data_IF_284411286912
#
_entry.id   IF_284411286912
#
_cell.length_a   1.000
_cell.length_b   1.000
_cell.length_c   1.000
_cell.angle_alpha   90.00
_cell.angle_beta   90.00
_cell.angle_gamma   90.00
#
_symmetry.space_group_name_H-M   'P 1'
#
loop_
_entity.id
_entity.type
_entity.pdbx_description
1 polymer ?
#
# COMPACT_ATOMS: atom_id res chain seq x y z
N UNK A 1 -43.63 -25.85 14.90
CA UNK A 1 -43.69 -23.98 14.27
C UNK A 1 -42.42 -23.39 14.57
N UNK A 2 -42.49 -23.12 15.78
CA UNK A 2 -41.56 -21.94 16.01
C UNK A 2 -40.11 -21.85 15.63
N UNK A 3 -39.77 -23.70 14.97
CA UNK A 3 -38.34 -23.68 14.35
C UNK A 3 -38.30 -23.17 13.19
N UNK A 4 -39.42 -23.46 12.51
CA UNK A 4 -39.46 -22.55 11.05
C UNK A 4 -39.60 -21.10 10.77
N UNK A 5 -40.12 -21.15 11.93
CA UNK A 5 -40.36 -19.04 11.91
C UNK A 5 -39.12 -18.51 12.52
N UNK A 6 -38.52 -19.37 13.92
CA UNK A 6 -37.03 -18.33 13.83
C UNK A 6 -36.01 -18.43 12.24
N UNK A 7 -36.15 -19.46 11.82
CA UNK A 7 -35.20 -20.01 10.40
C UNK A 7 -35.59 -18.82 9.77
N UNK A 8 -36.82 -18.34 8.85
CA UNK A 8 -37.54 -17.29 8.34
C UNK A 8 -36.92 -15.88 9.24
N UNK A 9 -37.32 -15.92 9.91
CA UNK A 9 -36.55 -14.52 10.58
C UNK A 9 -34.78 -14.18 10.32
N UNK A 10 -34.03 -15.17 10.72
CA UNK A 10 -32.63 -14.81 10.60
C UNK A 10 -32.40 -14.80 8.90
N UNK A 11 -33.11 -15.81 8.38
CA UNK A 11 -33.02 -15.67 6.82
C UNK A 11 -33.42 -14.07 6.10
N UNK A 12 -34.50 -13.59 6.37
CA UNK A 12 -34.68 -12.63 6.32
C UNK A 12 -33.75 -11.41 6.59
N UNK A 13 -33.26 -11.01 7.78
CA UNK A 13 -32.43 -10.62 8.36
C UNK A 13 -30.95 -10.67 7.92
N UNK A 14 -30.02 -11.84 7.41
CA UNK A 14 -29.01 -11.91 6.58
C UNK A 14 -29.13 -11.59 5.34
N UNK A 15 -30.67 -11.59 4.82
CA UNK A 15 -30.62 -10.62 3.50
C UNK A 15 -30.94 -8.94 3.60
N UNK A 16 -31.50 -8.71 4.62
CA UNK A 16 -31.62 -7.69 4.68
C UNK A 16 -30.11 -6.81 5.14
N UNK A 17 -29.54 -7.32 5.86
CA UNK A 17 -27.78 -7.05 6.05
C UNK A 17 -27.42 -7.11 4.62
N UNK A 18 -27.47 -8.33 3.92
CA UNK A 18 -26.90 -8.23 2.43
C UNK A 18 -26.79 -6.85 1.69
N UNK A 19 -28.19 -6.84 1.55
CA UNK A 19 -28.73 -5.98 0.47
C UNK A 19 -28.65 -4.32 1.04
N UNK A 20 -28.26 -4.25 2.42
CA UNK A 20 -27.42 -2.55 3.11
C UNK A 20 -26.03 -2.81 3.21
N UNK A 21 -25.31 -3.87 3.23
CA UNK A 21 -23.83 -3.86 2.64
C UNK A 21 -23.19 -3.44 1.31
N UNK A 22 -24.56 -3.85 0.26
CA UNK A 22 -24.36 -3.74 -1.58
C UNK A 22 -24.71 -2.52 -1.56
N UNK A 23 -25.74 -1.52 -0.91
CA UNK A 23 -25.92 -0.35 -0.65
C UNK A 23 -24.59 0.44 0.22
N UNK A 24 -24.23 0.00 1.16
CA UNK A 24 -23.16 0.82 1.18
C UNK A 24 -21.74 0.70 0.58
N UNK A 25 -21.38 -0.52 -0.46
CA UNK A 25 -20.46 -0.88 -1.41
C UNK A 25 -20.77 0.50 -2.12
N UNK A 26 -22.00 0.41 -3.15
CA UNK A 26 -22.15 0.91 -4.27
C UNK A 26 -22.34 2.38 -4.06
N UNK A 27 -22.38 3.27 -2.58
CA UNK A 27 -22.57 4.86 -2.34
C UNK A 27 -21.41 4.99 -1.71
N UNK A 28 -20.38 4.16 -1.32
CA UNK A 28 -18.61 4.08 -1.62
C UNK A 28 -18.03 4.48 -2.56
N UNK A 29 -18.47 3.47 -3.28
CA UNK A 29 -18.18 3.45 -4.81
C UNK A 29 -18.00 4.47 -5.78
N UNK A 30 -19.55 5.19 -5.26
CA UNK A 30 -20.04 6.14 -6.49
C UNK A 30 -19.04 7.45 -5.56
N UNK A 31 -19.26 7.47 -4.25
CA UNK A 31 -18.00 8.74 -3.90
C UNK A 31 -16.79 8.62 -4.05
N UNK A 32 -16.13 7.74 -4.20
CA UNK A 32 -14.47 7.09 -4.52
C UNK A 32 -14.70 7.87 -6.27
N UNK A 33 -15.63 7.54 -7.20
CA UNK A 33 -15.36 7.44 -8.45
C UNK A 33 -15.53 9.12 -8.29
N UNK A 34 -16.83 9.77 -7.86
CA UNK A 34 -16.89 11.52 -7.81
C UNK A 34 -15.43 12.00 -7.01
N UNK A 35 -14.65 11.41 -6.32
CA UNK A 35 -13.52 11.78 -5.80
C UNK A 35 -12.34 11.64 -6.62
N UNK A 36 -12.20 10.79 -7.02
CA UNK A 36 -11.48 10.18 -8.73
C UNK A 36 -11.77 11.51 -9.78
N UNK A 37 -12.76 11.28 -10.03
CA UNK A 37 -13.39 12.41 -11.12
C UNK A 37 -12.73 14.19 -10.91
N UNK A 38 -13.30 14.57 -9.16
CA UNK A 38 -13.01 16.02 -9.09
C UNK A 38 -11.29 15.63 -8.96
N UNK A 39 -10.40 14.67 -8.46
CA UNK A 39 -9.21 14.77 -8.23
C UNK A 39 -8.53 15.20 -10.02
N UNK A 40 -9.10 14.20 -11.36
CA UNK A 40 -8.73 14.27 -12.25
C UNK A 40 -9.07 15.81 -12.47
N UNK A 41 -10.23 16.10 -12.58
CA UNK A 41 -10.48 17.62 -13.35
C UNK A 41 -9.54 18.82 -12.69
N UNK A 42 -9.57 18.83 -11.17
CA UNK A 42 -8.36 19.59 -10.51
C UNK A 42 -7.45 19.83 -11.34
N UNK A 43 -6.35 18.26 -11.38
CA UNK A 43 -5.28 18.05 -12.16
C UNK A 43 -5.21 18.65 -13.23
N UNK A 44 -6.47 18.43 -14.62
CA UNK A 44 -6.41 18.83 -15.95
C UNK A 44 -6.55 20.66 -15.62
N UNK A 45 -7.13 20.90 -14.41
CA UNK A 45 -7.25 22.73 -14.46
C UNK A 45 -5.81 23.20 -13.98
N UNK A 46 -5.05 22.04 -13.09
CA UNK A 46 -3.65 22.77 -13.11
C UNK A 46 -3.12 22.36 -13.85
N UNK A 47 -2.81 21.59 -14.40
CA UNK A 47 -1.85 21.27 -16.03
C UNK A 47 -2.39 22.31 -16.85
N UNK A 48 -3.37 22.88 -17.21
CA UNK A 48 -4.40 23.81 -18.23
C UNK A 48 -3.52 25.35 -17.96
N UNK A 49 -3.71 25.72 -16.19
CA UNK A 49 -3.02 27.23 -15.41
C UNK A 49 -1.32 26.91 -15.77
N UNK A 50 -1.09 26.01 -15.53
CA UNK A 50 0.37 25.69 -15.79
C UNK A 50 0.96 26.15 -17.26
N UNK A 51 0.16 25.48 -17.71
CA UNK A 51 1.22 25.78 -19.60
C UNK A 51 0.63 27.22 -19.81
N UNK A 52 -0.61 27.57 -19.12
CA UNK A 52 -1.05 29.14 -19.74
C UNK A 52 0.32 30.24 -18.91
N UNK A 53 0.50 29.95 -17.80
CA UNK A 53 1.47 30.48 -16.71
C UNK A 53 2.84 30.18 -17.99
N UNK A 54 3.28 29.28 -17.82
CA UNK A 54 4.33 28.90 -19.13
C UNK A 54 4.81 29.77 -19.86
N UNK A 55 3.35 29.93 -21.19
CA UNK A 55 3.43 30.69 -22.12
C UNK A 55 3.49 32.15 -22.04
N UNK A 56 3.08 32.41 -20.80
CA UNK A 56 2.66 33.83 -20.34
C UNK A 56 4.36 34.27 -20.22
N UNK A 57 5.44 33.36 -19.30
CA UNK A 57 6.76 33.57 -19.00
C UNK A 57 7.79 33.61 -20.15
N UNK A 58 7.40 33.12 -20.83
CA UNK A 58 7.89 32.59 -22.24
C UNK A 58 7.63 33.73 -23.15
N UNK A 59 6.60 34.24 -23.60
CA UNK A 59 6.52 35.31 -24.18
C UNK A 59 7.34 36.79 -23.06
N UNK A 60 7.29 36.57 -22.03
CA UNK A 60 8.08 37.78 -20.90
C UNK A 60 9.16 37.58 -21.14
N UNK A 61 9.75 36.68 -21.18
CA UNK A 61 11.42 36.19 -20.94
C UNK A 61 11.81 36.06 -22.81
N UNK A 62 11.01 36.13 -23.75
CA UNK A 62 11.48 37.03 -25.18
C UNK A 62 11.41 38.05 -25.43
N UNK A 63 10.78 39.40 -24.81
CA UNK A 63 10.57 40.37 -25.07
C UNK A 63 11.88 41.17 -23.99
N UNK A 64 12.09 40.34 -22.61
CA UNK A 64 12.63 40.89 -22.08
C UNK A 64 14.20 40.36 -22.32
N UNK A 65 14.56 39.25 -23.44
CA UNK A 65 15.59 39.04 -23.77
C UNK A 65 16.15 39.76 -25.17
N UNK A 66 15.09 40.61 -25.82
CA UNK A 66 15.06 41.42 -27.14
C UNK A 66 15.55 42.82 -25.98
N UNK A 67 15.08 43.63 -25.61
CA UNK A 67 15.47 44.49 -24.66
C UNK A 67 16.54 44.60 -23.99
N UNK A 68 16.94 43.27 -23.25
CA UNK A 68 18.47 43.16 -23.15
C UNK A 68 19.80 43.22 -24.13
N UNK A 69 19.09 42.59 -25.60
CA UNK A 69 19.83 42.62 -26.46
C UNK A 69 19.88 44.18 -27.10
N UNK A 70 18.94 44.46 -27.32
CA UNK A 70 18.72 46.14 -27.58
C UNK A 70 19.78 46.87 -27.08
N UNK A 71 19.25 46.91 -25.73
CA UNK A 71 20.43 47.51 -24.65
C UNK A 71 22.17 47.58 -24.84
N UNK A 72 22.50 45.98 -24.98
CA UNK A 72 23.65 45.53 -25.17
C UNK A 72 24.20 46.49 -26.35
N UNK A 73 23.69 45.77 -28.03
CA UNK A 73 24.02 46.67 -28.62
C UNK A 73 24.25 48.43 -29.23
N UNK A 74 23.22 48.94 -28.40
CA UNK A 74 23.40 50.72 -27.86
C UNK A 74 24.75 51.00 -27.30
N UNK A 75 25.67 49.76 -26.38
CA UNK A 75 26.42 50.57 -25.75
C UNK A 75 28.10 49.94 -26.59
N UNK A 76 28.86 51.10 -26.62
CA UNK A 76 30.03 51.29 -26.98
C UNK A 76 31.04 50.99 -25.90
N UNK A 77 32.53 50.59 -26.06
CA UNK A 77 32.79 48.95 -25.72
C UNK A 77 32.13 48.30 -24.00
N UNK A 78 31.83 47.32 -23.94
CA UNK A 78 31.68 46.60 -23.00
C UNK A 78 33.61 46.92 -22.25
N UNK A 79 33.48 47.08 -21.02
CA UNK A 79 34.11 46.76 -19.99
C UNK A 79 34.21 45.11 -19.57
N UNK A 80 35.59 44.89 -18.49
CA UNK A 80 35.82 43.93 -18.45
C UNK A 80 34.38 43.15 -17.37
N UNK A 81 33.75 43.82 -16.74
CA UNK A 81 33.12 43.45 -15.78
C UNK A 81 31.33 43.04 -16.61
N UNK A 82 31.12 43.99 -17.63
CA UNK A 82 30.40 43.69 -18.55
C UNK A 82 30.53 42.27 -19.64
N UNK A 83 31.47 42.19 -20.15
CA UNK A 83 31.49 41.19 -20.58
C UNK A 83 31.44 39.87 -19.76
N UNK A 84 32.19 40.05 -18.09
CA UNK A 84 31.78 38.67 -17.14
C UNK A 84 30.55 38.38 -16.92
N UNK A 85 29.52 39.69 -16.80
CA UNK A 85 27.69 39.22 -16.56
C UNK A 85 27.59 38.54 -18.06
N UNK A 86 27.87 39.03 -18.87
CA UNK A 86 27.34 38.46 -20.32
C UNK A 86 28.06 36.79 -20.01
N UNK A 87 29.15 36.56 -20.17
CA UNK A 87 29.13 35.28 -20.33
C UNK A 87 28.74 34.39 -18.98
N UNK A 88 28.60 35.00 -17.96
CA UNK A 88 27.53 34.03 -17.08
C UNK A 88 26.40 34.52 -17.02
N UNK A 89 25.98 35.28 -17.26
CA UNK A 89 24.21 35.42 -18.09
C UNK A 89 24.42 34.14 -18.95
N UNK A 90 25.31 33.58 -20.28
CA UNK A 90 25.02 32.88 -21.01
C UNK A 90 25.33 31.40 -20.25
N UNK A 91 26.03 31.36 -19.92
CA UNK A 91 26.12 29.95 -18.63
C UNK A 91 25.11 29.63 -17.90
N UNK A 92 24.57 30.48 -17.47
CA UNK A 92 23.37 30.56 -16.29
C UNK A 92 21.79 30.33 -17.07
N UNK A 93 21.73 30.53 -18.15
CA UNK A 93 20.69 30.47 -19.16
C UNK A 93 20.60 28.78 -19.92
N UNK A 94 22.02 28.24 -20.12
CA UNK A 94 22.52 26.91 -20.64
C UNK A 94 22.15 26.04 -19.36
N UNK A 95 22.69 26.14 -17.63
CA UNK A 95 22.68 25.56 -16.97
C UNK A 95 20.68 25.29 -16.85
N UNK A 96 19.89 26.74 -16.61
CA UNK A 96 18.87 26.74 -16.43
C UNK A 96 17.95 25.81 -17.12
N UNK A 97 17.68 25.73 -18.66
CA UNK A 97 17.70 24.51 -19.49
C UNK A 97 17.69 23.37 -19.23
N UNK A 98 19.25 22.73 -18.85
CA UNK A 98 19.26 21.71 -18.17
C UNK A 98 18.63 21.42 -16.86
N UNK A 99 18.29 22.27 -15.85
CA UNK A 99 17.68 22.00 -14.51
C UNK A 99 15.87 21.78 -15.36
N UNK A 100 15.26 22.82 -16.56
CA UNK A 100 14.03 22.27 -16.85
C UNK A 100 14.09 21.08 -17.45
N UNK A 101 15.17 20.42 -18.24
CA UNK A 101 14.83 18.77 -18.82
C UNK A 101 15.15 18.11 -17.19
N UNK A 102 15.83 18.25 -16.35
CA UNK A 102 16.21 17.17 -15.47
C UNK A 102 14.42 17.62 -14.83
N UNK A 103 14.17 18.10 -14.11
CA UNK A 103 12.93 18.48 -13.94
C UNK A 103 11.63 17.65 -14.56
N UNK A 104 11.60 17.87 -15.91
CA UNK A 104 10.76 17.32 -16.62
C UNK A 104 10.65 15.91 -16.59
N UNK A 105 12.28 15.14 -16.61
CA UNK A 105 12.60 13.82 -16.82
C UNK A 105 12.07 13.64 -15.38
N UNK A 106 12.28 14.30 -14.54
CA UNK A 106 11.91 13.68 -12.60
C UNK A 106 10.05 13.69 -12.97
N UNK A 107 9.68 14.37 -13.48
CA UNK A 107 7.96 14.71 -13.81
C UNK A 107 7.84 13.23 -13.96
N UNK A 108 7.87 12.70 -15.65
CA UNK A 108 7.89 11.78 -15.88
C UNK A 108 7.94 10.62 -15.14
N UNK A 109 8.93 10.70 -15.10
CA UNK A 109 9.15 9.05 -13.57
C UNK A 109 8.05 9.27 -12.73
N UNK A 110 8.06 10.46 -11.90
CA UNK A 110 6.71 10.19 -10.89
C UNK A 110 5.56 10.25 -11.53
N UNK A 111 5.21 10.91 -12.82
CA UNK A 111 3.59 10.09 -13.02
C UNK A 111 3.81 9.02 -13.73
N UNK A 112 4.78 7.80 -14.22
CA UNK A 112 4.93 6.67 -14.20
C UNK A 112 4.17 6.03 -12.88
N UNK A 113 5.02 6.45 -11.50
CA UNK A 113 4.69 5.79 -10.02
C UNK A 113 3.03 5.91 -10.33
N UNK A 114 2.74 7.18 -10.19
CA UNK A 114 1.31 7.26 -10.24
C UNK A 114 0.17 6.31 -10.79
N UNK A 115 0.80 6.22 -12.32
CA UNK A 115 -0.10 5.02 -13.27
C UNK A 115 0.23 3.76 -12.78
N UNK A 116 1.27 3.58 -11.69
CA UNK A 116 1.48 1.83 -11.20
C UNK A 116 0.40 1.79 -10.69
N UNK A 117 0.53 2.89 -8.79
CA UNK A 117 -0.35 3.43 -8.14
C UNK A 117 -2.01 3.10 -8.98
N UNK A 118 -2.31 3.89 -9.87
CA UNK A 118 -3.86 3.97 -9.63
C UNK A 118 -4.07 2.12 -10.30
N UNK A 119 -3.33 1.95 -11.24
CA UNK A 119 -3.19 0.43 -11.72
C UNK A 119 -3.61 -0.45 -11.05
N UNK A 120 -2.74 -0.38 -9.73
CA UNK A 120 -2.85 -1.30 -8.26
C UNK A 120 -4.03 -1.21 -7.71
N UNK A 121 -4.68 0.16 -7.41
CA UNK A 121 -6.34 0.19 -7.44
C UNK A 121 -6.81 -0.46 -7.96
N UNK A 122 -7.08 -0.62 -9.28
CA UNK A 122 -8.01 -1.00 -9.77
C UNK A 122 -7.64 -2.48 -9.64
N UNK A 123 -6.68 -3.25 -10.28
CA UNK A 123 -6.61 -4.36 -9.75
C UNK A 123 -7.13 -4.85 -8.26
N UNK A 124 -7.03 -4.05 -7.16
CA UNK A 124 -7.62 -4.18 -5.70
C UNK A 124 -9.28 -4.41 -5.90
N UNK A 125 -9.33 -3.22 -6.52
CA UNK A 125 -10.96 -2.95 -6.95
C UNK A 125 -11.76 -3.68 -7.74
N UNK A 126 -11.30 -4.33 -8.35
CA UNK A 126 -11.65 -5.13 -9.55
C UNK A 126 -11.85 -6.58 -9.05
N UNK A 127 -10.54 -6.94 -7.95
CA UNK A 127 -10.51 -8.23 -6.93
C UNK A 127 -11.55 -7.96 -6.24
N UNK A 128 -11.97 -7.20 -5.44
CA UNK A 128 -12.59 -7.51 -4.25
C UNK A 128 -14.33 -7.42 -4.72
N UNK A 129 -14.41 -7.02 -6.01
CA UNK A 129 -15.89 -7.57 -6.73
C UNK A 129 -15.91 -9.08 -7.05
N UNK A 130 -14.61 -9.90 -6.92
CA UNK A 130 -15.04 -10.93 -7.29
C UNK A 130 -14.52 -11.12 -9.34
N UNK A 131 -14.26 -9.97 -9.40
CA UNK A 131 -13.87 -9.97 -10.82
C UNK A 131 -12.50 -10.01 -11.36
N UNK A 132 -11.67 -11.58 -11.80
CA UNK A 132 -10.51 -11.68 -12.26
C UNK A 132 -10.20 -11.05 -13.40
N UNK A 133 -8.92 -10.28 -13.42
CA UNK A 133 -7.88 -9.52 -14.19
C UNK A 133 -6.81 -10.35 -14.04
N UNK A 134 -6.07 -10.46 -15.72
CA UNK A 134 -4.88 -11.41 -15.05
C UNK A 134 -3.69 -10.64 -14.75
N UNK A 135 -2.76 -11.11 -13.93
CA UNK A 135 -1.83 -9.96 -13.61
C UNK A 135 -1.04 -8.99 -14.47
N UNK A 136 -0.70 -8.07 -14.20
CA UNK A 136 0.17 -7.42 -15.20
C UNK A 136 1.98 -8.44 -15.32
N UNK A 137 2.45 -8.30 -16.13
CA UNK A 137 3.89 -8.77 -16.19
C UNK A 137 4.87 -8.04 -15.09
N UNK A 138 5.60 -8.75 -14.66
CA UNK A 138 6.04 -8.50 -13.83
C UNK A 138 7.36 -7.39 -14.16
N UNK A 139 7.08 -5.40 -13.63
CA UNK A 139 7.87 -5.01 -13.62
C UNK A 139 8.78 -4.59 -13.15
N UNK A 140 10.34 -4.93 -13.40
CA UNK A 140 11.35 -4.54 -12.46
C UNK A 140 11.31 -3.07 -11.62
N UNK A 141 10.95 -2.90 -10.85
CA UNK A 141 11.12 -1.60 -10.22
C UNK A 141 12.22 -0.67 -10.12
N UNK A 142 13.22 -1.66 -10.22
CA UNK A 142 14.81 -1.54 -9.17
C UNK A 142 15.61 -0.40 -10.34
N UNK A 143 15.21 -0.29 -11.55
CA UNK A 143 15.82 0.27 -12.35
C UNK A 143 15.28 2.37 -12.24
N UNK A 144 13.68 1.70 -12.30
CA UNK A 144 13.32 3.07 -12.27
C UNK A 144 13.39 3.87 -10.68
N UNK A 145 13.80 2.96 -9.80
CA UNK A 145 13.81 3.88 -8.11
C UNK A 145 15.28 4.76 -8.62
N UNK A 146 16.19 3.87 -9.28
CA UNK A 146 17.61 4.07 -9.06
C UNK A 146 17.29 5.59 -9.97
N UNK A 147 16.81 5.50 -10.79
CA UNK A 147 16.65 6.90 -11.87
C UNK A 147 15.98 8.01 -11.23
N UNK A 148 14.96 7.97 -10.30
CA UNK A 148 14.42 8.68 -9.47
C UNK A 148 15.49 9.45 -8.15
N UNK A 149 15.89 8.43 -7.70
CA UNK A 149 17.19 8.95 -6.68
C UNK A 149 18.31 9.72 -6.73
N UNK A 150 18.40 9.16 -8.81
CA UNK A 150 19.87 10.45 -9.59
C UNK A 150 19.61 11.22 -9.88
N UNK A 151 18.03 11.53 -10.44
CA UNK A 151 17.34 12.46 -10.60
C UNK A 151 17.18 13.50 -9.59
N UNK A 152 16.60 13.49 -8.48
CA UNK A 152 16.41 14.00 -7.37
C UNK A 152 18.12 14.44 -6.96
N UNK A 153 18.89 13.94 -7.05
CA UNK A 153 20.40 14.11 -6.59
C UNK A 153 20.72 15.07 -7.18
N UNK A 154 20.38 15.07 -8.84
CA UNK A 154 21.22 15.91 -10.00
C UNK A 154 20.73 17.42 -10.07
N UNK A 155 19.09 17.03 -9.95
CA UNK A 155 18.27 18.22 -9.67
C UNK A 155 18.59 19.26 -8.55
N UNK A 156 18.90 18.62 -7.31
CA UNK A 156 19.45 19.48 -5.67
C UNK A 156 20.44 20.11 -6.42
N UNK A 157 22.02 19.39 -6.84
CA UNK A 157 22.62 19.51 -7.43
C UNK A 157 22.68 20.83 -8.26
N UNK A 158 22.07 20.68 -9.42
CA UNK A 158 21.88 22.14 -10.18
C UNK A 158 20.92 23.07 -9.70
N UNK A 159 20.30 22.72 -8.88
CA UNK A 159 19.60 24.19 -8.01
C UNK A 159 20.89 24.30 -7.03
N UNK A 160 21.40 24.18 -6.51
CA UNK A 160 22.91 24.55 -5.22
C UNK A 160 23.30 25.43 -6.61
N UNK A 161 24.01 24.52 -7.60
CA UNK A 161 25.19 25.51 -8.29
C UNK A 161 24.25 26.64 -9.04
N UNK A 162 23.33 26.43 -9.35
CA UNK A 162 22.85 27.78 -10.24
C UNK A 162 22.16 28.73 -9.10
N UNK A 163 21.56 28.34 -8.01
CA UNK A 163 21.45 29.75 -7.15
C UNK A 163 23.19 30.18 -6.77
N UNK A 164 24.42 29.47 -6.59
CA UNK A 164 25.55 30.30 -6.45
C UNK A 164 26.49 30.85 -7.58
N UNK A 165 25.72 30.36 -8.84
CA UNK A 165 26.29 31.44 -10.03
C UNK A 165 25.03 32.53 -10.10
N UNK A 166 23.98 32.55 -9.66
CA UNK A 166 22.97 33.79 -9.35
C UNK A 166 24.04 34.96 -8.67
N UNK A 167 23.67 34.42 -7.37
CA UNK A 167 24.81 34.99 -6.03
C UNK A 167 26.16 35.49 -7.13
N UNK A 168 26.81 34.74 -7.79
CA UNK A 168 27.92 35.72 -8.35
C UNK A 168 28.18 36.73 -9.51
N UNK A 169 26.69 36.54 -10.47
CA UNK A 169 26.06 37.20 -11.23
C UNK A 169 25.67 38.50 -10.54
N UNK A 170 24.98 38.68 -9.17
CA UNK A 170 24.40 39.68 -8.67
C UNK A 170 26.32 40.50 -7.82
N UNK A 171 26.89 39.69 -7.86
CA UNK A 171 28.07 40.30 -7.39
C UNK A 171 28.67 40.94 -8.08
N UNK A 172 28.91 40.58 -9.76
CA UNK A 172 29.46 40.92 -10.64
C UNK A 172 28.97 42.55 -10.72
N UNK A 173 27.02 42.67 -10.90
CA UNK A 173 26.60 43.44 -10.90
C UNK A 173 27.11 44.82 -10.02
N UNK A 174 26.65 44.36 -8.91
CA UNK A 174 27.33 45.12 -8.06
C UNK A 174 28.53 45.45 -8.42
N UNK A 175 29.82 45.15 -8.62
CA UNK A 175 30.78 45.79 -9.13
C UNK A 175 30.91 46.64 -10.28
N UNK A 176 30.26 46.20 -11.14
CA UNK A 176 29.95 47.40 -12.42
C UNK A 176 29.16 48.44 -12.01
N UNK A 177 28.03 48.75 -10.82
CA UNK A 177 27.87 49.72 -10.62
C UNK A 177 28.54 50.56 -9.47
N UNK A 178 29.55 50.32 -9.11
CA UNK A 178 30.38 50.84 -8.60
C UNK A 178 31.40 51.63 -9.37
N UNK A 179 31.70 50.94 -10.79
CA UNK A 179 32.95 51.84 -12.15
C UNK A 179 31.98 52.44 -12.68
N UNK A 180 30.36 52.02 -12.94
CA UNK A 180 29.60 53.03 -13.13
C UNK A 180 28.06 53.27 -12.61
N UNK A 181 28.23 53.91 -11.92
CA UNK A 181 27.51 54.42 -10.65
C UNK A 181 26.28 55.55 -11.19
N UNK A 182 25.48 54.92 -12.41
CA UNK A 182 24.05 55.06 -12.97
C UNK A 182 23.06 54.10 -12.95
N UNK A 183 22.28 53.69 -12.03
CA UNK A 183 21.42 53.16 -12.34
C UNK A 183 20.43 52.95 -13.03
N UNK A 184 20.02 54.15 -14.42
CA UNK A 184 19.44 54.42 -15.42
C UNK A 184 20.02 54.17 -16.53
N UNK A 185 21.57 53.90 -16.20
CA UNK A 185 22.08 53.28 -17.68
C UNK A 185 21.17 51.91 -18.42
N UNK A 186 21.06 51.88 -19.92
CA UNK A 186 20.46 51.15 -20.23
C UNK A 186 20.81 49.70 -19.94
N UNK A 187 22.09 49.32 -19.65
CA UNK A 187 22.88 48.40 -19.51
C UNK A 187 22.40 47.77 -17.95
N UNK A 188 22.40 48.48 -17.16
CA UNK A 188 22.99 48.05 -15.75
C UNK A 188 21.22 47.83 -15.69
N UNK A 189 20.02 48.84 -16.50
CA UNK A 189 18.68 47.76 -16.07
C UNK A 189 18.68 46.62 -16.93
N UNK A 190 19.14 46.52 -18.11
CA UNK A 190 18.80 45.19 -18.42
C UNK A 190 19.72 44.13 -17.85
N UNK A 191 20.78 44.28 -17.01
CA UNK A 191 21.44 43.62 -16.56
C UNK A 191 20.48 42.85 -14.67
N UNK A 192 19.91 43.79 -13.97
CA UNK A 192 19.30 44.11 -12.52
C UNK A 192 18.41 43.11 -13.44
N UNK A 193 17.25 43.30 -14.77
CA UNK A 193 15.95 42.65 -14.85
C UNK A 193 16.01 41.37 -15.18
N UNK A 194 17.31 41.05 -16.24
CA UNK A 194 18.12 39.29 -16.20
C UNK A 194 18.17 38.49 -15.02
N UNK A 195 19.08 39.31 -14.00
CA UNK A 195 19.26 39.03 -12.32
C UNK A 195 17.84 38.67 -11.35
N UNK A 196 16.79 39.41 -11.80
CA UNK A 196 15.80 39.37 -11.15
C UNK A 196 14.51 37.81 -12.03
N UNK A 197 14.82 37.81 -12.82
CA UNK A 197 14.55 37.08 -14.20
C UNK A 197 15.07 35.76 -13.57
N UNK A 198 16.32 35.55 -13.54
CA UNK A 198 17.27 34.13 -13.19
C UNK A 198 16.66 34.15 -11.83
N UNK A 199 16.49 34.94 -10.40
CA UNK A 199 16.03 34.45 -9.49
C UNK A 199 14.36 34.04 -9.18
N UNK A 200 13.67 34.74 -9.77
CA UNK A 200 12.30 34.66 -10.15
C UNK A 200 12.25 33.02 -10.39
N UNK A 201 13.08 32.34 -11.33
CA UNK A 201 12.90 31.63 -12.38
C UNK A 201 13.95 29.95 -11.33
N UNK A 202 15.00 30.86 -10.70
CA UNK A 202 15.40 30.11 -9.89
C UNK A 202 14.71 29.24 -8.61
N UNK A 203 13.57 30.01 -7.53
CA UNK A 203 12.64 30.24 -7.11
C UNK A 203 11.39 29.47 -7.07
N UNK A 204 11.18 29.48 -8.58
CA UNK A 204 9.90 28.39 -9.17
C UNK A 204 10.43 26.83 -9.55
N UNK A 205 11.55 26.78 -10.21
CA UNK A 205 12.50 25.51 -10.49
C UNK A 205 12.33 25.10 -9.12
N UNK A 206 12.27 25.55 -7.79
CA UNK A 206 12.66 24.86 -6.13
C UNK A 206 10.90 24.57 -5.80
N UNK A 207 10.12 25.34 -6.31
CA UNK A 207 8.52 25.15 -5.85
C UNK A 207 8.72 24.20 -6.24
N UNK A 208 8.68 24.04 -7.58
CA UNK A 208 7.90 23.47 -8.73
C UNK A 208 8.45 21.43 -8.04
N UNK A 209 10.47 21.15 -8.08
CA UNK A 209 10.84 20.80 -7.61
C UNK A 209 10.44 20.26 -6.07
N UNK A 210 10.30 20.97 -5.27
CA UNK A 210 9.48 20.73 -4.00
C UNK A 210 8.23 19.92 -3.69
N UNK A 211 7.26 20.49 -4.82
CA UNK A 211 5.55 20.41 -4.70
C UNK A 211 5.87 18.69 -5.25
N UNK A 212 6.65 18.34 -6.51
CA UNK A 212 7.23 16.67 -7.34
C UNK A 212 7.47 15.72 -6.52
N UNK A 213 8.26 16.37 -4.86
CA UNK A 213 9.19 15.25 -4.11
C UNK A 213 8.07 14.78 -2.79
N UNK A 214 7.14 16.19 -2.68
CA UNK A 214 5.82 15.69 -1.84
C UNK A 214 4.39 14.77 -2.75
N UNK A 215 4.39 14.75 -3.63
CA UNK A 215 3.83 14.20 -4.47
C UNK A 215 4.44 12.36 -4.45
N UNK A 216 5.94 12.63 -4.94
CA UNK A 216 6.59 11.48 -4.82
C UNK A 216 6.24 10.38 -3.39
N UNK A 217 6.03 11.31 -2.42
CA UNK A 217 6.25 10.13 -1.56
C UNK A 217 4.83 9.93 -1.05
N UNK A 218 3.52 10.94 -0.90
CA UNK A 218 2.21 10.66 -1.24
C UNK A 218 2.01 9.09 -1.98
N UNK A 219 2.75 9.07 -3.30
CA UNK A 219 2.43 8.00 -4.02
C UNK A 219 2.79 6.69 -3.27
N UNK A 220 4.50 6.68 -2.39
CA UNK A 220 5.28 5.84 -1.98
C UNK A 220 3.79 5.08 -0.85
N UNK A 221 3.37 6.08 0.17
CA UNK A 221 2.27 5.92 1.33
C UNK A 221 1.38 4.73 0.49
N UNK A 222 1.02 5.78 -0.11
CA UNK A 222 -0.82 5.21 -0.90
C UNK A 222 -0.41 3.89 -1.42
N UNK A 223 0.89 3.56 -1.87
CA UNK A 223 1.30 2.21 -2.59
C UNK A 223 1.25 0.98 -2.01
N UNK A 224 1.71 1.38 -0.39
CA UNK A 224 1.90 0.35 0.42
C UNK A 224 1.14 0.16 1.07
N UNK A 225 -0.07 1.33 1.37
CA UNK A 225 -1.62 0.99 1.78
C UNK A 225 -1.71 -0.21 0.88
N UNK A 226 -2.22 0.05 -0.43
CA UNK A 226 -2.65 -0.53 -1.46
C UNK A 226 -1.93 -2.67 -1.42
N UNK A 227 -0.85 -2.08 -1.06
CA UNK A 227 0.39 -3.52 -0.99
C UNK A 227 -0.53 -4.21 0.30
N UNK A 228 -0.52 -3.70 0.87
CA UNK A 228 -1.20 -4.03 2.35
C UNK A 228 -2.56 -4.82 2.43
N UNK A 229 -3.69 -4.00 1.39
CA UNK A 229 -4.82 -4.38 1.72
C UNK A 229 -4.49 -5.19 0.30
N UNK A 230 -3.99 -6.08 -0.24
CA UNK A 230 -3.69 -7.06 -1.18
C UNK A 230 -3.00 -8.31 -0.19
N UNK A 231 -2.66 -8.17 0.67
CA UNK A 231 -1.40 -8.79 1.79
C UNK A 231 -2.82 -9.46 2.64
N UNK A 232 -3.76 -8.74 2.93
CA UNK A 232 -4.56 -8.66 3.98
C UNK A 232 -5.52 -9.90 3.37
N UNK A 233 -5.91 -9.39 1.96
CA UNK A 233 -6.92 -10.37 1.07
C UNK A 233 -6.56 -11.65 1.12
N UNK A 234 -5.68 -11.61 0.68
CA UNK A 234 -4.62 -13.04 0.13
C UNK A 234 -4.45 -13.63 1.39
N UNK A 235 -4.92 -13.63 2.64
CA UNK A 235 -4.43 -14.39 3.77
C UNK A 235 -5.49 -14.21 3.89
N UNK A 236 -6.98 -14.09 3.77
CA UNK A 236 -8.61 -14.38 4.19
C UNK A 236 -9.07 -15.17 3.39
N UNK A 237 -8.69 -14.78 1.57
CA UNK A 237 -9.06 -15.68 0.86
C UNK A 237 -8.43 -17.35 0.95
N UNK A 238 -7.20 -17.17 1.51
CA UNK A 238 -6.54 -18.67 1.56
C UNK A 238 -7.14 -19.31 3.12
N UNK A 239 -7.60 -18.69 3.95
CA UNK A 239 -8.32 -18.84 5.29
C UNK A 239 -9.30 -19.65 4.66
N UNK A 240 -10.12 -19.15 3.85
CA UNK A 240 -11.78 -19.34 3.59
C UNK A 240 -11.43 -20.87 3.29
N UNK A 241 -10.75 -20.82 1.88
CA UNK A 241 -10.36 -22.09 1.40
C UNK A 241 -9.82 -23.49 1.99
N UNK A 242 -9.09 -22.73 3.05
CA UNK A 242 -8.67 -23.82 4.26
C UNK A 242 -9.54 -24.56 4.51
N UNK A 243 -10.34 -23.95 5.04
CA UNK A 243 -11.46 -24.20 6.01
C UNK A 243 -12.53 -25.08 5.09
N UNK A 244 -12.64 -24.41 3.92
CA UNK A 244 -13.78 -25.74 3.29
C UNK A 244 -13.30 -26.92 2.54
N UNK A 245 -11.75 -26.87 3.06
CA UNK A 245 -10.94 -27.81 2.65
C UNK A 245 -11.20 -28.83 3.72
N UNK A 246 -10.74 -28.50 4.69
CA UNK A 246 -10.75 -28.88 5.90
C UNK A 246 -11.96 -29.63 6.40
N UNK A 247 -13.09 -28.77 6.11
CA UNK A 247 -14.42 -29.27 6.50
C UNK A 247 -14.71 -30.55 5.63
N UNK A 248 -14.24 -30.64 4.10
CA UNK A 248 -14.26 -31.67 3.30
C UNK A 248 -13.55 -32.71 3.34
N UNK A 249 -12.52 -32.33 3.78
CA UNK A 249 -11.74 -33.78 4.45
C UNK A 249 -12.50 -34.66 6.16
N UNK A 250 -12.63 -33.36 6.93
CA UNK A 250 -13.73 -33.81 8.09
C UNK A 250 -14.99 -35.22 7.49
N UNK A 251 -15.46 -34.25 6.35
CA UNK A 251 -16.78 -35.62 6.39
C UNK A 251 -16.10 -36.64 5.41
N UNK A 252 -15.18 -36.61 4.53
CA UNK A 252 -14.60 -37.48 3.85
C UNK A 252 -14.55 -38.50 4.90
N UNK A 253 -13.86 -38.58 6.29
CA UNK A 253 -13.33 -39.49 6.91
C UNK A 253 -14.35 -39.76 7.76
N UNK A 254 -15.25 -39.00 7.90
CA UNK A 254 -16.26 -39.86 9.13
C UNK A 254 -17.16 -41.01 7.83
N UNK A 255 -16.99 -40.43 6.81
CA UNK A 255 -17.99 -41.03 5.88
C UNK A 255 -17.29 -42.11 5.50
N UNK A 256 -16.04 -42.36 5.46
CA UNK A 256 -15.05 -43.60 4.97
C UNK A 256 -14.62 -44.42 5.55
N UNK A 257 -14.02 -44.31 6.73
CA UNK A 257 -13.52 -44.50 7.38
C UNK A 257 -14.79 -45.63 8.38
N UNK A 258 -13.87 -47.01 8.03
CA UNK A 258 -14.58 -48.27 8.34
C UNK A 258 -13.93 -48.32 10.27
N UNK A 259 -15.10 -48.73 10.88
CA UNK A 259 -14.80 -49.34 12.07
C UNK A 259 -13.95 -50.62 12.46
N UNK A 260 -13.14 -50.29 13.59
CA UNK A 260 -11.79 -51.32 13.63
C UNK A 260 -12.28 -52.39 14.24
N UNK A 261 -11.56 -53.81 13.39
CA UNK A 261 -12.21 -55.14 14.37
C UNK A 261 -11.09 -55.09 15.40
N UNK A 262 -10.03 -54.64 15.58
CA UNK A 262 -9.66 -54.51 16.54
C UNK A 262 -8.94 -53.52 17.20
N UNK A 263 -9.52 -53.47 18.59
CA UNK A 263 -9.41 -52.37 19.69
C UNK A 263 -7.73 -52.05 19.30
N UNK A 264 -8.10 -50.86 19.15
CA UNK A 264 -6.58 -49.90 19.20
C UNK A 264 -6.26 -49.02 20.50
N UNK A 265 -5.28 -48.93 20.58
CA UNK A 265 -4.66 -48.93 21.93
C UNK A 265 -4.61 -47.76 22.42
N UNK A 266 -3.41 -46.86 23.43
CA UNK A 266 -3.09 -45.34 23.63
C UNK A 266 -1.92 -44.99 22.62
N UNK A 267 -0.91 -45.87 22.07
CA UNK A 267 0.18 -45.56 21.34
C UNK A 267 -0.34 -45.82 20.04
N UNK A 268 -1.31 -46.08 19.55
CA UNK A 268 -1.90 -46.02 18.20
C UNK A 268 -2.49 -44.60 18.02
N UNK A 269 -2.56 -43.75 18.98
CA UNK A 269 -2.89 -42.07 18.85
C UNK A 269 -1.23 -41.39 18.83
N UNK A 270 -1.24 -40.68 17.89
CA UNK A 270 0.12 -39.32 17.91
C UNK A 270 -1.01 -38.22 18.70
N UNK A 271 -0.75 -37.88 20.20
CA UNK A 271 -1.80 -36.61 20.39
C UNK A 271 -0.83 -35.43 20.01
N UNK A 272 0.31 -35.66 19.15
CA UNK A 272 0.93 -34.17 18.87
C UNK A 272 1.64 -33.13 20.15
N UNK A 273 1.37 -31.69 20.13
CA UNK A 273 1.97 -31.32 20.78
C UNK A 273 0.62 -30.98 22.75
N UNK A 274 1.79 -31.29 23.45
CA UNK A 274 1.00 -31.89 24.93
C UNK A 274 0.65 -29.72 25.22
N UNK A 275 -0.23 -30.04 26.04
CA UNK A 275 -1.28 -28.87 26.15
C UNK A 275 -1.18 -28.60 27.68
N UNK A 276 -1.46 -27.39 28.28
CA UNK A 276 -1.23 -26.78 29.14
C UNK A 276 -2.76 -27.25 30.02
N UNK A 277 -3.08 -27.36 31.38
CA UNK A 277 -4.11 -27.81 31.98
C UNK A 277 -4.55 -26.82 32.00
N UNK A 278 -5.82 -26.03 30.98
CA UNK A 278 -6.53 -25.06 30.60
C UNK A 278 -6.12 -23.72 29.99
N UNK A 279 -6.20 -23.59 28.76
CA UNK A 279 -5.63 -22.47 27.84
C UNK A 279 -6.57 -21.65 27.19
N UNK A 280 -6.30 -20.46 26.89
CA UNK A 280 -7.38 -19.45 26.13
C UNK A 280 -6.76 -19.54 24.74
N UNK A 281 -7.68 -19.71 23.80
CA UNK A 281 -7.11 -19.19 22.26
C UNK A 281 -8.15 -18.09 21.74
N UNK A 282 -7.33 -17.66 20.66
CA UNK A 282 -8.06 -16.29 20.80
C UNK A 282 -8.17 -16.07 19.31
N UNK A 283 -9.34 -15.51 18.82
CA UNK A 283 -9.35 -15.15 17.23
C UNK A 283 -9.47 -16.52 16.16
N UNK A 284 -10.10 -17.46 16.46
CA UNK A 284 -10.80 -18.90 15.64
C UNK A 284 -11.61 -18.24 15.01
N UNK A 285 -11.89 -17.72 14.17
CA UNK A 285 -12.74 -17.20 12.93
C UNK A 285 -13.71 -18.25 12.61
N UNK A 286 -13.84 -19.45 12.61
CA UNK A 286 -15.06 -20.25 12.31
C UNK A 286 -14.81 -21.20 13.45
N UNK A 287 -15.14 -20.89 14.78
CA UNK A 287 -15.63 -21.59 15.80
C UNK A 287 -16.36 -20.56 16.78
N UNK A 288 -17.20 -21.29 17.61
CA UNK A 288 -17.85 -19.96 18.79
C UNK A 288 -16.66 -20.27 20.08
N UNK A 289 -17.44 -19.07 20.58
CA UNK A 289 -17.09 -18.65 21.99
C UNK A 289 -17.35 -19.83 23.10
N UNK A 290 -16.55 -20.64 24.19
CA UNK A 290 -17.02 -21.46 24.28
C UNK A 290 -15.88 -22.43 25.02
N UNK A 291 -15.81 -23.28 25.85
CA UNK A 291 -14.95 -24.71 26.51
C UNK A 291 -14.88 -25.86 25.53
N UNK A 292 -13.79 -25.74 24.99
CA UNK A 292 -13.71 -27.00 24.18
C UNK A 292 -12.91 -28.54 24.66
N UNK A 293 -13.49 -29.02 24.63
CA UNK A 293 -11.78 -30.84 25.10
C UNK A 293 -11.48 -30.87 24.46
N UNK A 294 -10.70 -30.51 24.10
CA UNK A 294 -8.87 -30.67 23.35
C UNK A 294 -8.66 -32.04 23.65
N UNK A 295 -8.16 -33.22 22.38
CA UNK A 295 -8.13 -34.17 22.57
C UNK A 295 -6.65 -34.16 22.38
N UNK A 296 -6.32 -33.39 20.85
CA UNK A 296 -5.03 -33.71 20.41
C UNK A 296 -4.53 -32.21 19.20
N UNK A 297 -3.76 -31.48 19.16
CA UNK A 297 -2.77 -30.48 19.02
C UNK A 297 -2.07 -30.82 17.47
N UNK A 298 -2.07 -30.71 16.01
CA UNK A 298 -1.39 -30.60 15.49
C UNK A 298 -0.88 -29.38 14.22
N UNK A 299 0.16 -29.48 14.12
CA UNK A 299 0.85 -28.80 12.78
C UNK A 299 0.40 -28.95 11.48
N UNK A 300 0.11 -30.25 11.02
CA UNK A 300 0.90 -30.88 9.94
C UNK A 300 -0.88 -31.64 9.83
N UNK A 301 -1.79 -31.14 8.54
CA UNK A 301 -2.96 -31.62 7.58
C UNK A 301 -2.92 -33.46 8.43
N UNK A 302 -1.73 -33.92 7.51
CA UNK A 302 -1.62 -35.44 7.88
C UNK A 302 -1.68 -36.02 8.88
N UNK A 303 -1.16 -35.49 9.91
CA UNK A 303 -1.41 -35.94 11.37
C UNK A 303 -2.76 -35.83 12.24
N UNK A 304 -3.34 -34.39 11.63
CA UNK A 304 -4.86 -34.63 11.99
C UNK A 304 -5.54 -35.36 11.11
N UNK A 305 -5.67 -35.34 9.99
CA UNK A 305 -5.96 -37.00 9.36
C UNK A 305 -6.14 -37.77 10.23
N UNK A 306 -4.63 -38.73 9.93
CA UNK A 306 -4.80 -39.70 10.88
C UNK A 306 -5.25 -39.92 12.08
N UNK A 307 -4.83 -39.04 13.10
CA UNK A 307 -5.89 -39.00 14.49
C UNK A 307 -7.72 -39.44 14.63
N UNK A 308 -7.77 -38.06 13.32
CA UNK A 308 -9.22 -38.18 13.00
C UNK A 308 -10.15 -39.64 12.46
N UNK A 309 -8.93 -39.98 11.82
CA UNK A 309 -9.73 -41.59 11.23
C UNK A 309 -9.67 -42.66 12.48
N UNK A 310 -8.41 -42.69 13.22
CA UNK A 310 -8.38 -43.51 14.12
C UNK A 310 -9.65 -43.41 15.38
N UNK A 311 -9.55 -42.01 15.59
CA UNK A 311 -10.79 -42.21 16.49
C UNK A 311 -12.41 -42.55 15.62
N UNK A 312 -12.47 -41.88 14.42
CA UNK A 312 -13.77 -42.78 13.87
C UNK A 312 -13.58 -43.73 13.69
N UNK A 313 -12.57 -44.76 13.60
CA UNK A 313 -12.44 -46.09 13.47
C UNK A 313 -12.82 -46.20 14.66
N UNK A 314 -12.25 -45.86 16.07
CA UNK A 314 -12.64 -46.39 17.08
C UNK A 314 -13.98 -46.37 17.50
N UNK A 315 -14.89 -45.47 16.53
CA UNK A 315 -16.62 -45.70 16.74
C UNK A 315 -16.67 -44.11 17.49
N UNK A 316 -15.79 -43.02 17.63
CA UNK A 316 -16.03 -41.51 17.97
C UNK A 316 -16.80 -40.55 16.90
N UNK A 317 -17.59 -40.13 16.68
CA UNK A 317 -18.45 -39.77 16.10
C UNK A 317 -18.48 -38.08 16.13
N UNK A 318 -18.49 -37.68 17.15
CA UNK A 318 -18.48 -36.21 17.80
C UNK A 318 -17.03 -35.34 17.68
N UNK A 319 -16.24 -36.49 16.91
CA UNK A 319 -14.97 -35.59 16.37
C UNK A 319 -14.88 -34.65 16.12
N UNK A 320 -13.91 -33.24 16.11
CA UNK A 320 -14.02 -32.32 15.26
C UNK A 320 -12.56 -31.34 15.58
N UNK A 321 -12.31 -30.31 15.02
CA UNK A 321 -11.67 -29.95 14.94
C UNK A 321 -11.68 -28.23 14.62
N UNK A 322 -10.55 -27.66 14.80
CA UNK A 322 -10.14 -26.06 14.06
C UNK A 322 -8.87 -25.50 14.21
N UNK A 323 -9.05 -24.94 13.25
CA UNK A 323 -7.45 -24.22 12.96
C UNK A 323 -7.35 -23.29 13.65
N UNK A 324 -6.01 -22.90 14.24
CA UNK A 324 -5.40 -21.27 14.73
C UNK A 324 -4.45 -20.77 13.77
N UNK A 325 -5.07 -19.74 12.56
CA UNK A 325 -3.85 -19.14 12.07
C UNK A 325 -2.73 -18.66 13.00
N UNK A 326 -3.02 -18.00 13.85
CA UNK A 326 -1.57 -17.20 14.54
C UNK A 326 -0.91 -18.58 15.11
N UNK A 327 -0.97 -19.67 15.19
CA UNK A 327 -0.52 -20.26 15.84
C UNK A 327 -0.06 -21.76 14.71
N UNK A 328 -0.68 -21.66 13.81
CA UNK A 328 -0.42 -22.88 12.65
C UNK A 328 -0.68 -23.81 12.92
N UNK A 329 -1.79 -24.02 14.23
CA UNK A 329 -2.15 -25.69 14.96
C UNK A 329 -3.58 -25.97 14.33
N UNK A 330 -3.62 -27.04 14.22
CA UNK A 330 -4.91 -27.70 14.49
C UNK A 330 -5.43 -28.22 15.52
N UNK A 331 -6.56 -27.47 16.57
CA UNK A 331 -7.11 -28.66 17.76
C UNK A 331 -7.78 -29.40 17.83
N UNK A 332 -7.93 -30.77 17.69
CA UNK A 332 -8.90 -31.70 17.61
C UNK A 332 -9.57 -31.51 19.34
N UNK A 333 -10.78 -31.43 18.91
CA UNK A 333 -11.91 -31.85 20.29
C UNK A 333 -12.87 -32.91 19.82
N UNK A 334 -13.53 -33.16 21.07
CA UNK A 334 -15.00 -33.60 20.84
C UNK A 334 -16.25 -32.94 21.13
N UNK A 335 -15.90 -32.57 22.40
CA UNK A 335 -17.21 -31.31 22.76
C UNK A 335 -16.96 -30.35 23.31
N UNK A 336 -17.93 -29.31 22.97
CA UNK A 336 -18.26 -27.76 23.18
C UNK A 336 -19.36 -27.61 24.50
N UNK A 337 -18.71 -26.93 24.81
CA UNK A 337 -19.54 -26.35 26.48
C UNK A 337 -19.41 -24.59 26.59
N UNK A 338 -20.96 -23.82 26.92
CA UNK A 338 -20.50 -22.65 26.81
C UNK A 338 -20.11 -22.36 28.45
N UNK A 339 -20.38 -23.06 29.27
CA UNK A 339 -19.92 -22.37 30.91
C UNK A 339 -18.14 -23.80 31.20
N UNK A 340 -17.49 -23.39 32.36
CA UNK A 340 -16.17 -23.80 32.53
C UNK A 340 -16.34 -25.35 32.86
N UNK A 341 -17.65 -25.06 34.01
CA UNK A 341 -18.72 -26.03 35.30
C UNK A 341 -19.26 -27.66 34.21
N UNK A 342 -19.51 -27.03 33.17
CA UNK A 342 -19.57 -28.19 32.38
C UNK A 342 -18.60 -29.32 31.46
N UNK A 343 -17.85 -28.08 31.34
CA UNK A 343 -16.63 -29.06 30.67
C UNK A 343 -15.89 -29.59 31.92
N UNK A 344 -15.06 -29.31 33.03
CA UNK A 344 -15.07 -29.82 34.06
C UNK A 344 -15.04 -31.07 34.66
N UNK A 345 -16.78 -31.18 34.34
CA UNK A 345 -17.75 -32.21 34.83
C UNK A 345 -17.54 -33.59 33.59
N UNK A 346 -17.23 -32.69 32.29
CA UNK A 346 -17.04 -33.38 31.18
C UNK A 346 -15.52 -34.58 31.14
N UNK A 347 -14.66 -33.41 31.27
CA UNK A 347 -13.03 -34.02 31.39
C UNK A 347 -13.23 -34.69 32.77
N UNK A 348 -13.28 -34.82 33.94
CA UNK A 348 -13.50 -35.55 35.02
C UNK A 348 -14.33 -37.38 34.27
N UNK A 349 -15.10 -36.74 33.79
CA UNK A 349 -15.94 -38.31 33.42
C UNK A 349 -15.50 -38.75 32.13
N UNK A 350 -14.04 -38.39 31.22
CA UNK A 350 -13.65 -38.57 30.31
C UNK A 350 -13.27 -40.58 30.65
N UNK A 351 -13.51 -41.04 31.42
CA UNK A 351 -12.97 -42.22 31.32
C UNK A 351 -11.93 -42.93 31.11
N UNK A 352 -11.70 -44.19 30.84
CA UNK A 352 -9.98 -44.54 30.10
C UNK A 352 -9.81 -45.19 28.90
N UNK A 353 -10.96 -44.54 27.57
CA UNK A 353 -11.10 -44.83 26.49
C UNK A 353 -9.42 -44.23 25.51
N UNK A 354 -8.61 -45.21 25.03
CA UNK A 354 -7.44 -45.13 24.71
C UNK A 354 -6.81 -43.41 24.10
N UNK A 355 -8.04 -43.16 23.43
CA UNK A 355 -7.74 -41.39 22.56
C UNK A 355 -8.11 -40.47 23.65
N UNK A 356 -8.31 -40.91 24.90
CA UNK A 356 -8.84 -39.64 25.87
C UNK A 356 -7.46 -39.10 26.67
N UNK A 357 -6.58 -39.70 26.44
CA UNK A 357 -5.36 -39.89 27.42
C UNK A 357 -4.59 -38.24 27.90
N UNK A 358 -4.69 -38.18 27.06
CA UNK A 358 -4.26 -35.99 26.80
C UNK A 358 -5.16 -34.55 27.01
N UNK A 359 -6.77 -34.90 26.75
CA UNK A 359 -7.88 -34.26 27.09
C UNK A 359 -7.22 -33.43 27.89
N UNK A 360 -7.72 -32.41 27.56
CA UNK A 360 -7.74 -30.64 28.25
C UNK A 360 -8.49 -30.09 28.15
N UNK A 361 -9.16 -28.44 28.74
CA UNK A 361 -10.09 -27.90 28.28
C UNK A 361 -9.05 -26.89 27.80
N UNK A 362 -9.74 -25.81 26.71
CA UNK A 362 -9.03 -25.06 26.43
C UNK A 362 -10.36 -23.89 26.19
N UNK A 363 -10.60 -23.01 26.34
CA UNK A 363 -11.32 -21.74 26.44
C UNK A 363 -10.89 -20.88 25.13
N UNK A 364 -12.03 -20.95 24.16
CA UNK A 364 -11.93 -20.04 22.67
C UNK A 364 -12.78 -18.57 23.15
N UNK A 365 -11.95 -17.67 22.54
CA UNK A 365 -12.63 -16.15 22.55
C UNK A 365 -12.49 -15.32 21.42
N UNK A 366 -13.62 -15.33 21.33
CA UNK A 366 -13.73 -14.36 19.17
C UNK A 366 -14.04 -13.03 19.87
#
# INVERSE_FOLDING_TARGET
MEAAQAKLLADARAKADAEANEKLQAEEETRQLKLAEEAREAKLLADAKAKADAVALQAKLAADAAAVAAAKAASAPKDDTARAIDNLTQSLDASGKTQSDLLEQFNATVANKQKDLDDLREENDLSDKGIYKEPKPFKSVAAENSQLEALKSQLADANRIQKDEIAKLTNLYNERLKKVPNKNDALNKAYLEKINQLKAAQLKMEQDSAALLANLERIKAETEIEKKRRIKRAAYENDQGRYEQDLAALKRIKETTKLSNTPLTASDFDFGEDQSNMQIIKNIKNSDNGYYLIVAVHSSVEKRDEFLAKAVASGVSNVNFFYNVTTSKYYIYYDKFEGLSDAQKALEAKGSKPYNGKMVIAKVEN
#
